data_IF_213421649638
#
_entry.id   IF_213421649638
#
_cell.length_a   1.000
_cell.length_b   1.000
_cell.length_c   1.000
_cell.angle_alpha   90.00
_cell.angle_beta   90.00
_cell.angle_gamma   90.00
#
_symmetry.space_group_name_H-M   'P 1'
#
loop_
_entity.id
_entity.type
_entity.pdbx_description
1 polymer ?
#
# COMPACT_ATOMS: atom_id res chain seq x y z
N UNK A 1 18.66 6.65 22.15
CA UNK A 1 17.72 5.54 22.06
C UNK A 1 18.70 3.99 21.75
N UNK A 2 18.61 2.88 22.47
CA UNK A 2 19.03 1.49 22.13
C UNK A 2 18.33 0.82 20.61
N UNK A 3 18.95 0.68 19.47
CA UNK A 3 17.99 0.18 18.41
C UNK A 3 18.18 -1.31 19.11
N UNK A 4 16.50 -1.74 19.36
CA UNK A 4 15.93 -3.03 19.82
C UNK A 4 15.87 -3.66 18.13
N UNK A 5 16.55 -4.48 18.02
CA UNK A 5 16.37 -5.45 16.74
C UNK A 5 14.84 -6.05 17.09
N UNK A 6 14.06 -5.79 16.42
CA UNK A 6 13.02 -5.99 16.27
C UNK A 6 13.14 -7.29 15.03
N UNK A 7 12.52 -8.75 15.41
CA UNK A 7 12.48 -9.42 14.44
C UNK A 7 11.51 -9.83 13.49
N UNK A 8 11.06 -8.18 13.18
CA UNK A 8 9.87 -7.80 12.48
C UNK A 8 9.57 -6.66 11.83
N UNK A 9 10.37 -6.61 10.55
CA UNK A 9 10.29 -5.73 9.69
C UNK A 9 9.21 -5.28 8.89
N UNK A 10 8.47 -4.18 9.26
CA UNK A 10 7.34 -3.37 8.37
C UNK A 10 7.76 -3.54 7.00
N UNK A 11 8.86 -2.85 6.95
CA UNK A 11 9.24 -2.51 5.34
C UNK A 11 9.55 -3.59 4.81
N UNK A 12 10.10 -4.49 5.13
CA UNK A 12 10.51 -6.38 4.53
C UNK A 12 9.35 -6.58 4.17
N UNK A 13 8.26 -6.48 4.91
CA UNK A 13 6.93 -7.04 4.45
C UNK A 13 6.12 -6.57 3.51
N UNK A 14 6.05 -5.02 3.22
CA UNK A 14 5.45 -4.48 2.40
C UNK A 14 5.95 -4.88 1.12
N UNK A 15 7.63 -4.77 0.86
CA UNK A 15 8.42 -5.22 -0.26
C UNK A 15 7.98 -6.46 -0.76
N UNK A 16 8.15 -7.48 0.65
CA UNK A 16 7.37 -8.74 -0.12
C UNK A 16 6.39 -9.25 -0.67
N UNK A 17 5.21 -8.24 -0.65
CA UNK A 17 3.77 -8.28 -1.32
C UNK A 17 3.97 -6.97 -2.46
N UNK A 18 5.02 -6.65 -2.57
CA UNK A 18 5.50 -5.83 -3.97
C UNK A 18 4.71 -4.50 -4.26
N UNK A 19 4.89 -3.74 -2.46
CA UNK A 19 5.09 -1.84 -2.31
C UNK A 19 6.54 -1.90 -2.30
N UNK A 20 6.42 -0.76 -2.56
CA UNK A 20 7.25 0.56 -2.72
C UNK A 20 7.70 1.05 -0.62
N UNK A 21 8.62 1.43 -0.37
CA UNK A 21 8.79 2.05 0.68
C UNK A 21 8.99 3.33 0.14
N UNK A 22 7.85 4.30 0.88
CA UNK A 22 8.08 5.64 0.98
C UNK A 22 8.58 6.56 2.01
N UNK A 23 8.26 6.32 3.42
CA UNK A 23 8.82 6.12 4.13
C UNK A 23 8.79 5.02 5.03
N UNK A 24 9.77 4.95 5.77
CA UNK A 24 9.83 3.68 6.35
C UNK A 24 9.09 3.50 7.58
N UNK A 25 8.65 2.54 7.74
CA UNK A 25 7.40 2.29 9.12
C UNK A 25 6.23 3.34 9.13
N UNK A 26 5.99 4.15 7.80
CA UNK A 26 5.17 5.14 7.75
C UNK A 26 3.97 5.13 6.26
N UNK A 27 4.37 4.88 5.21
CA UNK A 27 4.23 5.47 4.07
C UNK A 27 5.32 4.03 3.12
N UNK A 28 3.81 3.11 2.51
CA UNK A 28 4.21 2.13 1.20
C UNK A 28 3.30 2.57 0.37
N UNK A 29 3.60 2.41 -1.25
CA UNK A 29 2.49 1.92 -2.40
C UNK A 29 2.92 1.12 -3.67
N UNK A 30 2.34 0.95 -4.22
CA UNK A 30 2.20 0.25 -5.48
C UNK A 30 1.86 1.19 -6.59
N UNK A 31 2.37 0.86 -7.65
CA UNK A 31 2.14 1.81 -9.50
C UNK A 31 1.00 -0.08 -9.96
N UNK A 32 -0.22 -0.10 -9.92
CA UNK A 32 -0.92 -1.02 -10.40
C UNK A 32 -2.00 -0.29 -11.96
N UNK A 33 -1.52 0.45 -12.29
CA UNK A 33 -1.36 0.64 -13.79
C UNK A 33 -0.71 2.15 -14.16
N UNK A 34 -0.87 2.84 -15.44
CA UNK A 34 -0.30 4.04 -15.85
C UNK A 34 -1.06 5.09 -15.36
N UNK A 35 -2.14 5.04 -14.63
CA UNK A 35 -2.85 5.79 -14.14
C UNK A 35 -3.68 5.42 -12.84
N UNK A 36 -3.08 4.63 -12.00
CA UNK A 36 -3.70 4.35 -10.35
C UNK A 36 -2.47 3.79 -9.52
N UNK A 37 -2.67 4.19 -8.21
CA UNK A 37 -1.95 3.80 -7.55
C UNK A 37 -2.00 3.11 -6.08
N UNK A 38 -2.00 2.20 -5.34
CA UNK A 38 -2.37 1.66 -4.14
C UNK A 38 -1.25 2.35 -3.45
N UNK A 39 -1.84 2.89 -1.81
CA UNK A 39 -1.33 3.88 -0.67
C UNK A 39 -1.47 3.30 0.19
N UNK A 40 -0.54 3.29 1.16
CA UNK A 40 -0.42 2.66 2.46
C UNK A 40 -0.06 3.38 3.28
N UNK A 41 -0.75 4.04 4.31
CA UNK A 41 -0.11 4.64 5.20
C UNK A 41 -0.65 5.08 6.81
N UNK A 42 0.17 5.19 7.57
CA UNK A 42 0.04 5.03 9.36
C UNK A 42 -0.74 6.03 9.52
N UNK A 43 -2.03 6.22 9.29
CA UNK A 43 -2.80 7.31 9.84
C UNK A 43 -3.94 6.95 10.93
N UNK A 44 -3.66 8.27 11.97
CA UNK A 44 -4.59 8.14 13.16
C UNK A 44 -4.35 6.85 14.25
N UNK A 45 -2.86 6.83 14.28
CA UNK A 45 -3.00 5.04 15.15
C UNK A 45 -3.39 3.75 13.96
N UNK A 46 -3.68 4.15 12.80
CA UNK A 46 -4.33 2.82 12.00
C UNK A 46 -3.53 2.66 11.15
N UNK A 47 -3.33 1.41 9.58
CA UNK A 47 -2.80 1.61 9.07
C UNK A 47 -3.94 1.64 8.27
N UNK A 48 -4.29 2.14 7.13
CA UNK A 48 -5.16 2.52 6.24
C UNK A 48 -4.64 1.94 4.60
N UNK A 49 -5.35 1.27 3.47
CA UNK A 49 -5.04 1.47 2.46
C UNK A 49 -5.76 1.64 1.59
N UNK A 50 -5.31 2.49 0.44
CA UNK A 50 -6.62 3.10 -0.62
C UNK A 50 -5.76 2.92 -1.75
N UNK A 51 -6.54 2.82 -3.32
CA UNK A 51 -6.44 3.16 -4.53
C UNK A 51 -6.71 4.41 -5.14
N UNK A 52 -5.86 4.94 -5.35
CA UNK A 52 -6.37 6.04 -6.18
C UNK A 52 -6.16 6.05 -7.88
N UNK A 53 -6.94 7.10 -8.53
CA UNK A 53 -6.68 6.99 -9.85
C UNK A 53 -6.73 8.51 -10.46
N UNK A 54 -6.17 8.64 -11.40
CA UNK A 54 -5.72 10.27 -11.38
C UNK A 54 -6.04 10.35 -13.12
N UNK A 55 -6.24 11.39 -13.86
CA UNK A 55 -6.58 11.95 -15.09
C UNK A 55 -5.06 11.76 -16.08
N UNK A 56 -4.53 10.59 -16.82
CA UNK A 56 -3.83 10.84 -17.92
C UNK A 56 -2.67 11.89 -17.72
N UNK A 57 -1.28 11.51 -17.59
CA UNK A 57 -0.45 13.31 -17.42
C UNK A 57 -0.89 14.33 -16.51
N UNK A 58 -1.32 13.98 -15.65
CA UNK A 58 -1.71 14.81 -14.73
C UNK A 58 -2.10 14.06 -13.07
N UNK A 59 -1.90 15.13 -12.31
CA UNK A 59 -1.90 14.22 -10.49
C UNK A 59 -3.79 15.08 -10.37
N UNK A 60 -4.45 15.39 -11.64
CA UNK A 60 -5.87 15.14 -10.59
C UNK A 60 -6.75 14.05 -10.81
N UNK A 61 -6.68 13.37 -9.33
CA UNK A 61 -7.49 11.98 -8.80
C UNK A 61 -8.86 12.44 -9.87
N UNK A 62 -8.94 11.36 -10.44
CA UNK A 62 -10.48 10.64 -10.63
C UNK A 62 -11.40 10.17 -9.84
N UNK A 63 -10.69 8.89 -9.12
CA UNK A 63 -11.58 8.34 -8.18
C UNK A 63 -10.66 7.93 -6.71
N UNK A 64 -11.16 7.85 -5.58
CA UNK A 64 -10.07 7.60 -4.43
C UNK A 64 -11.24 6.21 -4.01
N UNK A 65 -10.69 4.91 -3.59
CA UNK A 65 -11.43 3.98 -3.10
C UNK A 65 -10.36 3.50 -1.93
N UNK A 66 -11.20 3.03 -0.38
CA UNK A 66 -10.53 2.63 0.28
C UNK A 66 -10.41 0.96 0.32
N UNK A 67 -9.20 -0.22 0.73
CA UNK A 67 -9.50 -1.57 0.38
C UNK A 67 -9.28 -2.02 1.50
N UNK A 68 -8.83 -1.57 3.54
CA UNK A 68 -8.56 -1.99 4.36
C UNK A 68 -8.35 -0.46 4.76
N UNK A 69 -8.52 -0.88 6.59
CA UNK A 69 -8.13 0.16 7.32
C UNK A 69 -7.88 -0.94 8.76
N UNK A 70 -6.69 -0.81 9.61
CA UNK A 70 -7.03 -2.25 10.94
C UNK A 70 -5.13 -1.98 11.14
N UNK A 71 -5.22 -3.18 12.30
CA UNK A 71 -3.35 -3.35 12.30
C UNK A 71 -2.80 -3.90 10.76
N UNK A 72 -1.50 -3.63 10.49
CA UNK A 72 -0.38 -3.98 9.83
C UNK A 72 -0.45 -5.04 8.65
N UNK A 73 -1.00 -6.15 9.69
CA UNK A 73 -1.10 -7.91 9.38
C UNK A 73 -1.98 -8.02 8.10
N UNK A 74 -3.50 -7.08 8.76
CA UNK A 74 -4.79 -7.17 8.03
C UNK A 74 -4.75 -6.58 7.10
N UNK A 75 -4.24 -5.22 6.62
CA UNK A 75 -4.12 -4.43 5.82
C UNK A 75 -3.39 -4.91 4.72
N UNK A 76 -1.72 -5.52 5.08
CA UNK A 76 -0.92 -6.39 4.15
C UNK A 76 -1.94 -7.16 3.50
N UNK A 77 -2.35 -8.39 4.23
CA UNK A 77 -3.04 -9.91 3.70
C UNK A 77 -4.12 -8.99 2.70
N UNK A 78 -5.02 -7.73 3.08
CA UNK A 78 -6.09 -7.42 1.84
C UNK A 78 -5.42 -6.81 0.66
N UNK A 79 -4.00 -6.05 0.69
CA UNK A 79 -3.54 -5.93 -0.17
C UNK A 79 -2.92 -6.78 -1.03
N UNK A 80 -2.28 -7.61 -0.56
CA UNK A 80 -1.50 -8.63 -0.78
C UNK A 80 -2.59 -9.51 -1.78
N UNK A 81 -3.84 -9.60 -1.19
CA UNK A 81 -5.17 -10.22 -2.13
C UNK A 81 -5.84 -9.31 -3.44
N UNK A 82 -6.08 -8.44 -2.69
CA UNK A 82 -6.40 -6.98 -4.25
C UNK A 82 -5.11 -7.08 -5.47
N UNK A 83 -4.00 -6.51 -5.35
CA UNK A 83 -3.05 -7.26 -5.83
C UNK A 83 -2.95 -8.27 -6.94
N UNK A 84 -2.89 -9.46 -6.10
CA UNK A 84 -3.28 -10.88 -6.52
C UNK A 84 -4.40 -10.97 -7.84
N UNK A 85 -5.90 -10.18 -7.02
CA UNK A 85 -6.65 -10.10 -8.00
C UNK A 85 -6.24 -9.22 -9.59
N UNK A 86 -5.89 -8.10 -9.07
CA UNK A 86 -5.61 -7.21 -10.33
C UNK A 86 -4.86 -7.80 -11.33
N UNK A 87 -3.76 -8.57 -10.70
CA UNK A 87 -2.52 -9.41 -11.84
C UNK A 87 -3.26 -10.37 -12.59
N UNK A 88 -4.21 -11.04 -11.96
CA UNK A 88 -4.97 -12.26 -12.70
C UNK A 88 -6.13 -11.51 -13.80
N UNK A 89 -6.37 -10.20 -13.93
CA UNK A 89 -7.27 -9.48 -14.59
C UNK A 89 -6.98 -8.62 -15.33
N UNK A 90 -5.66 -8.41 -15.27
CA UNK A 90 -5.16 -8.09 -16.74
C UNK A 90 -4.50 -8.63 -17.92
N UNK A 91 -5.12 -9.82 -17.78
CA UNK A 91 -4.82 -10.88 -18.86
C UNK A 91 -5.74 -10.66 -19.74
#
# INVERSE_FOLDING_TARGET
MQAVKYDYDLDEQAEKIGLIVGIPEEVYFCTISRVSVVYVEYIDNRWVAWCESYVPNSNRRTSYKVIAHGGFELVMARIKNYLGYIKKNKG
#
